data_IF_762546073895
#
_entry.id   IF_762546073895
#
_cell.length_a   1.000
_cell.length_b   1.000
_cell.length_c   1.000
_cell.angle_alpha   90.00
_cell.angle_beta   90.00
_cell.angle_gamma   90.00
#
_symmetry.space_group_name_H-M   'P 1'
#
loop_
_entity.id
_entity.type
_entity.pdbx_description
1 polymer ?
#
# COMPACT_ATOMS: atom_id res chain seq x y z
N UNK A 1 -5.78 3.07 3.85
CA UNK A 1 -5.73 2.04 3.19
C UNK A 1 -4.59 1.25 4.53
N UNK A 2 -4.50 0.30 5.09
CA UNK A 2 -3.67 -0.14 6.02
C UNK A 2 -2.82 -2.00 6.17
N UNK A 3 -2.31 -2.01 6.40
CA UNK A 3 -1.52 -3.38 6.36
C UNK A 3 -2.58 -4.30 7.43
N UNK A 4 -2.93 -5.84 6.99
CA UNK A 4 -3.37 -6.19 7.83
C UNK A 4 -2.93 -6.88 9.25
N UNK A 5 -3.16 -7.07 10.09
CA UNK A 5 -2.55 -7.18 12.06
C UNK A 5 -1.31 -8.11 11.54
N UNK A 6 -1.75 -9.15 10.86
CA UNK A 6 -0.83 -10.51 11.01
C UNK A 6 -0.11 -10.79 9.66
N UNK A 7 0.17 -9.00 8.89
CA UNK A 7 1.10 -8.95 8.36
C UNK A 7 2.78 -8.57 8.83
N UNK A 8 3.85 -9.48 8.24
CA UNK A 8 4.88 -9.45 8.91
C UNK A 8 5.82 -8.61 7.61
N UNK A 9 6.54 -7.63 7.81
CA UNK A 9 7.46 -6.93 6.79
C UNK A 9 8.92 -7.51 7.35
N UNK A 10 9.55 -8.16 6.50
CA UNK A 10 10.50 -8.76 6.48
C UNK A 10 11.66 -8.11 5.84
N UNK A 11 12.57 -7.68 6.51
CA UNK A 11 13.98 -6.63 5.69
C UNK A 11 15.39 -7.54 5.47
N UNK A 12 14.92 -8.75 4.78
CA UNK A 12 16.28 -9.78 4.80
C UNK A 12 17.04 -9.54 2.99
N UNK A 13 17.29 -9.40 2.73
CA UNK A 13 17.71 -9.07 1.15
C UNK A 13 16.89 -8.26 0.47
N UNK A 14 16.32 -7.44 0.45
CA UNK A 14 15.00 -6.71 0.19
C UNK A 14 13.97 -6.44 1.25
N UNK A 15 12.83 -5.98 0.85
CA UNK A 15 11.49 -5.90 1.72
C UNK A 15 10.71 -6.91 1.06
N UNK A 16 10.28 -8.01 2.20
CA UNK A 16 8.81 -8.71 1.91
C UNK A 16 8.00 -8.73 2.52
N UNK A 17 6.52 -8.81 2.38
CA UNK A 17 5.47 -9.14 3.32
C UNK A 17 5.35 -10.55 3.41
N UNK A 18 4.97 -11.02 4.63
CA UNK A 18 4.32 -12.56 4.75
C UNK A 18 3.33 -12.33 5.69
N UNK A 19 2.33 -13.08 4.93
CA UNK A 19 0.91 -12.89 5.99
C UNK A 19 0.89 -14.41 5.46
N UNK A 20 0.51 -15.25 7.07
CA UNK A 20 0.58 -16.95 6.96
C UNK A 20 1.64 -17.44 6.08
N UNK A 21 1.21 -18.19 5.26
CA UNK A 21 1.65 -19.20 4.39
C UNK A 21 1.49 -18.29 3.21
N UNK A 22 1.41 -17.25 2.73
CA UNK A 22 1.73 -15.69 1.76
C UNK A 22 2.67 -15.35 1.79
N UNK A 23 3.99 -15.34 1.22
CA UNK A 23 5.20 -14.23 1.42
C UNK A 23 5.20 -13.60 -0.36
N UNK A 24 5.52 -12.23 -0.31
CA UNK A 24 5.26 -11.69 -1.69
C UNK A 24 6.76 -10.73 -1.53
N UNK A 25 7.07 -10.60 -2.05
CA UNK A 25 8.74 -9.42 -2.36
C UNK A 25 7.74 -7.80 -3.30
N UNK A 26 8.80 -7.13 -2.08
CA UNK A 26 8.30 -5.31 -2.48
C UNK A 26 9.00 -5.22 -3.87
N UNK A 27 8.29 -4.78 -4.62
CA UNK A 27 8.58 -3.96 -5.78
C UNK A 27 9.67 -2.69 -5.40
N UNK A 28 11.14 -2.30 -6.30
CA UNK A 28 11.40 -0.91 -5.55
C UNK A 28 10.93 -0.03 -5.88
N UNK A 29 9.77 0.08 -6.75
CA UNK A 29 9.14 1.21 -7.30
C UNK A 29 8.03 1.45 -6.05
N UNK A 30 7.25 0.49 -5.53
CA UNK A 30 6.85 0.51 -4.56
C UNK A 30 7.19 0.78 -2.83
N UNK A 31 8.06 0.33 -2.97
CA UNK A 31 8.91 0.90 -0.94
C UNK A 31 8.79 1.88 -1.00
N UNK A 32 8.32 3.59 -2.13
CA UNK A 32 8.06 4.63 -0.92
C UNK A 32 6.47 4.57 -0.81
N UNK A 33 5.64 3.79 -1.08
CA UNK A 33 4.58 3.91 -0.74
C UNK A 33 4.27 2.81 0.87
N UNK A 34 5.12 1.91 0.65
CA UNK A 34 5.29 0.73 2.08
C UNK A 34 5.95 1.88 2.97
N UNK A 35 7.10 2.74 2.56
CA UNK A 35 7.29 3.58 3.90
C UNK A 35 6.24 4.65 4.42
N UNK A 36 5.78 5.07 3.30
CA UNK A 36 4.35 5.96 4.25
C UNK A 36 3.75 5.45 4.83
N UNK A 37 3.14 4.23 4.22
CA UNK A 37 1.96 3.30 5.25
C UNK A 37 2.64 2.75 6.29
N UNK A 38 4.10 2.83 6.70
CA UNK A 38 4.83 2.43 7.89
C UNK A 38 4.51 3.53 8.52
N UNK A 39 4.96 5.03 8.10
CA UNK A 39 4.99 5.99 8.65
C UNK A 39 3.69 6.49 8.94
N UNK A 40 2.22 6.01 9.12
CA UNK A 40 0.90 5.68 9.51
C UNK A 40 0.36 6.64 8.24
N UNK A 41 0.81 7.16 6.83
CA UNK A 41 -0.14 7.92 6.28
C UNK A 41 -0.50 6.51 5.88
N UNK A 42 -2.36 6.80 5.94
CA UNK A 42 -2.93 5.78 5.80
C UNK A 42 -4.06 6.55 4.96
N UNK A 43 -4.13 7.50 5.00
CA UNK A 43 -5.23 8.60 4.51
C UNK A 43 -4.89 8.60 2.60
N UNK A 44 -6.16 8.41 1.93
CA UNK A 44 -5.91 7.88 0.74
C UNK A 44 -5.56 8.96 -0.16
N UNK A 45 -6.05 10.56 0.15
CA UNK A 45 -5.78 11.76 -0.80
C UNK A 45 -4.46 12.06 -0.05
N UNK A 46 -3.64 11.66 1.21
CA UNK A 46 -2.30 12.34 1.72
C UNK A 46 -1.70 11.37 1.08
N UNK A 47 -1.86 10.17 1.05
CA UNK A 47 -0.84 9.03 0.13
C UNK A 47 -0.57 9.10 -1.43
N UNK A 48 -1.49 9.73 -1.77
CA UNK A 48 -1.45 10.47 -3.60
C UNK A 48 -0.71 11.54 -3.72
N UNK A 49 -0.77 12.37 -2.94
CA UNK A 49 -0.37 13.42 -2.48
C UNK A 49 0.92 13.51 -2.44
N UNK A 50 1.86 12.34 -1.67
CA UNK A 50 2.73 11.87 -1.01
C UNK A 50 3.79 11.82 -2.23
N UNK A 51 3.07 10.15 -2.87
CA UNK A 51 3.64 9.23 -3.97
C UNK A 51 4.14 10.40 -5.39
N UNK A 52 3.06 11.19 -5.83
CA UNK A 52 2.82 12.31 -6.84
C UNK A 52 4.19 13.62 -6.34
N UNK A 53 4.16 13.74 -4.90
CA UNK A 53 5.65 14.41 -4.57
C UNK A 53 7.03 13.52 -5.25
N UNK A 54 6.72 12.52 -4.87
CA UNK A 54 7.92 11.56 -4.07
C UNK A 54 8.51 10.98 -5.79
N UNK A 55 7.79 10.90 -6.82
CA UNK A 55 8.38 9.99 -7.98
C UNK A 55 7.99 11.29 -9.21
N UNK A 56 7.96 12.98 -8.73
CA UNK A 56 7.78 13.61 -9.48
C UNK A 56 6.83 13.32 -10.98
N UNK A 57 5.63 12.59 -10.32
CA UNK A 57 4.81 12.18 -11.41
C UNK A 57 3.26 13.00 -11.22
N UNK A 58 2.80 13.04 -12.29
CA UNK A 58 1.05 13.40 -12.04
C UNK A 58 0.53 12.53 -11.37
N UNK A 59 -0.70 13.52 -11.15
CA UNK A 59 -1.24 12.59 -9.88
C UNK A 59 -1.99 11.73 -10.10
N UNK A 60 -2.46 11.22 -11.57
CA UNK A 60 -3.03 10.47 -12.07
C UNK A 60 -2.41 9.05 -12.04
N UNK A 61 -0.88 9.38 -13.24
CA UNK A 61 -0.17 8.28 -12.69
C UNK A 61 0.45 7.85 -11.04
N UNK A 62 0.36 8.61 -10.53
CA UNK A 62 0.36 8.28 -8.98
C UNK A 62 -0.47 7.20 -8.69
N UNK A 63 -2.07 7.72 -8.83
CA UNK A 63 -3.25 6.95 -8.71
C UNK A 63 -3.40 5.73 -8.94
N UNK A 64 -3.00 5.34 -10.57
CA UNK A 64 -2.72 4.46 -11.29
C UNK A 64 -1.87 3.72 -10.34
N UNK A 65 -0.53 4.11 -9.96
CA UNK A 65 0.07 2.94 -9.37
C UNK A 65 -0.31 2.81 -7.87
N UNK A 66 -0.93 3.65 -7.39
CA UNK A 66 -1.55 3.23 -6.17
C UNK A 66 -2.58 2.07 -6.33
N UNK A 67 -3.37 1.99 -7.27
CA UNK A 67 -4.32 0.97 -7.68
C UNK A 67 -3.57 -0.12 -7.71
N UNK A 68 -2.67 0.08 -8.87
CA UNK A 68 -2.07 -1.36 -9.19
C UNK A 68 -0.96 -1.89 -7.39
N UNK A 69 -0.60 -1.18 -6.84
CA UNK A 69 -0.21 -1.34 -5.53
C UNK A 69 -1.33 -2.35 -5.04
N UNK A 70 -2.51 -1.66 -4.41
CA UNK A 70 -3.51 -2.70 -4.28
C UNK A 70 -3.36 -3.93 -4.58
N UNK A 71 -3.88 -3.65 -6.38
CA UNK A 71 -4.22 -4.48 -6.74
C UNK A 71 -3.05 -6.27 -6.44
N UNK A 72 -2.21 -5.58 -6.31
CA UNK A 72 -0.55 -6.36 -6.41
C UNK A 72 -0.63 -7.24 -4.92
N UNK A 73 -0.64 -5.90 -3.94
CA UNK A 73 -0.50 -6.41 -2.27
C UNK A 73 -1.99 -6.55 -1.84
N UNK A 74 -3.12 -6.52 -2.28
CA UNK A 74 -4.59 -6.46 -1.57
C UNK A 74 -5.00 -7.88 -0.42
N UNK A 75 -3.97 -9.11 -0.62
CA UNK A 75 -3.71 -9.46 -0.31
C UNK A 75 -3.60 -9.29 1.25
N UNK A 76 -2.33 -8.49 1.95
CA UNK A 76 -1.47 -8.08 2.54
C UNK A 76 -2.28 -6.86 3.14
N UNK A 77 -3.17 -6.20 2.19
CA UNK A 77 -3.97 -4.70 2.38
C UNK A 77 -4.74 -5.08 3.32
N UNK A 78 -5.03 -4.59 4.44
CA UNK A 78 -6.44 -4.54 4.63
C UNK A 78 -7.48 -4.02 4.37
N UNK A 79 -8.17 -4.42 3.49
CA UNK A 79 -9.37 -3.52 3.04
C UNK A 79 -9.93 -2.50 4.15
N UNK A 80 -9.87 -1.31 3.67
CA UNK A 80 -10.47 -0.40 4.59
C UNK A 80 -11.76 -0.75 4.47
N UNK A 81 -12.12 -1.49 5.69
CA UNK A 81 -13.52 -1.87 5.84
C UNK A 81 -14.50 -0.17 5.47
N UNK A 82 -15.14 -0.14 4.42
CA UNK A 82 -15.78 1.25 3.99
C UNK A 82 -16.97 0.44 4.44
N UNK A 83 -16.89 1.65 6.11
CA UNK A 83 -17.93 1.35 6.94
C UNK A 83 -19.27 1.65 6.39
N UNK A 84 -19.96 0.79 5.75
CA UNK A 84 -21.50 0.80 5.37
C UNK A 84 -21.93 1.83 4.35
N UNK A 85 -21.50 1.65 3.02
CA UNK A 85 -22.60 2.69 2.10
C UNK A 85 -23.43 1.48 1.01
N UNK A 86 -23.68 0.46 1.85
CA UNK A 86 -25.20 0.10 0.96
C UNK A 86 -25.86 0.28 1.96
N UNK A 87 -26.84 1.92 2.14
CA UNK A 87 -27.71 2.06 1.98
C UNK A 87 -28.45 2.06 0.97
N UNK A 88 -29.50 0.96 1.46
CA UNK A 88 -30.81 0.79 0.77
C UNK A 88 -31.49 1.50 -0.35
#
# INVERSE_FOLDING_TARGET
MRWKIDVEIIRDGGIWLRLKDKRKRIKKEDIEILKLMEAGIVDDDELLSRVAKLTDSDIISSGFRLAQFVEDYGDFIAQATKSSVFGM
#
